data_IF_820848325671
#
_entry.id   IF_820848325671
#
_cell.length_a   1.000
_cell.length_b   1.000
_cell.length_c   1.000
_cell.angle_alpha   90.00
_cell.angle_beta   90.00
_cell.angle_gamma   90.00
#
_symmetry.space_group_name_H-M   'P 1'
#
loop_
_entity.id
_entity.type
_entity.pdbx_description
1 polymer ?
#
# COMPACT_ATOMS: atom_id res chain seq x y z
N UNK A 1 -7.59 19.63 -8.74
CA UNK A 1 -6.73 19.18 -7.54
C UNK A 1 -6.23 18.51 -7.53
N UNK A 2 -4.96 18.25 -7.33
CA UNK A 2 -4.04 17.31 -7.40
C UNK A 2 -3.71 16.51 -6.38
N UNK A 3 -4.13 14.73 -6.38
CA UNK A 3 -3.69 13.91 -5.66
C UNK A 3 -2.42 14.05 -4.22
N UNK A 4 -1.53 14.49 -4.98
CA UNK A 4 -0.28 14.72 -4.31
C UNK A 4 -0.47 15.76 -2.61
N UNK A 5 -1.77 16.83 -3.07
CA UNK A 5 -2.15 17.80 -1.86
C UNK A 5 -2.75 17.09 -0.92
N UNK A 6 -3.27 15.51 -1.49
CA UNK A 6 -4.36 14.77 -0.63
C UNK A 6 -3.90 13.55 0.26
N UNK A 7 -2.75 13.29 -0.17
CA UNK A 7 -2.16 12.10 -0.03
C UNK A 7 -1.49 12.28 1.41
N UNK A 8 -1.04 13.06 2.21
CA UNK A 8 -0.83 13.32 3.17
C UNK A 8 -1.96 13.47 4.52
N UNK A 9 -3.01 13.15 3.95
CA UNK A 9 -4.37 12.96 4.80
C UNK A 9 -4.45 11.65 4.90
N UNK A 10 -4.39 10.69 4.25
CA UNK A 10 -4.36 9.14 4.13
C UNK A 10 -3.69 8.52 5.48
N UNK A 11 -4.16 7.51 6.19
CA UNK A 11 -3.44 7.05 7.53
C UNK A 11 -3.84 5.88 7.40
N UNK A 12 -2.83 5.29 6.57
CA UNK A 12 -3.08 3.89 6.65
C UNK A 12 -1.92 3.38 5.14
N UNK A 13 -1.40 1.81 5.46
CA UNK A 13 -0.48 1.59 4.52
C UNK A 13 -0.82 1.86 3.02
N UNK A 14 0.14 2.56 1.91
CA UNK A 14 -0.68 2.80 0.70
C UNK A 14 0.54 2.12 0.13
N UNK A 15 0.27 1.40 -1.11
CA UNK A 15 0.67 0.73 -1.98
C UNK A 15 0.69 1.62 -3.41
N UNK A 16 1.46 1.76 -4.16
CA UNK A 16 1.53 2.48 -5.44
C UNK A 16 2.46 1.47 -6.36
N UNK A 17 1.52 1.10 -7.27
CA UNK A 17 1.59 0.26 -8.72
C UNK A 17 1.87 1.28 -9.70
N UNK A 18 2.86 1.53 -10.61
CA UNK A 18 2.63 2.58 -12.05
C UNK A 18 3.62 1.60 -12.81
N UNK A 19 3.57 2.12 -14.24
CA UNK A 19 4.33 1.71 -15.40
C UNK A 19 5.52 2.89 -15.19
N UNK A 20 6.60 2.74 -15.52
CA UNK A 20 7.87 3.66 -15.71
C UNK A 20 7.83 4.88 -16.83
N UNK A 21 7.55 3.96 -17.92
CA UNK A 21 7.17 4.49 -19.22
C UNK A 21 5.69 4.85 -19.93
N UNK A 22 5.24 4.93 -18.86
CA UNK A 22 3.71 5.55 -19.00
C UNK A 22 3.70 7.02 -19.37
N UNK A 23 3.39 7.08 -20.69
CA UNK A 23 3.03 8.45 -21.75
C UNK A 23 2.25 9.27 -21.59
N UNK A 24 1.12 9.08 -20.96
CA UNK A 24 -0.13 9.57 -20.39
C UNK A 24 -0.35 10.30 -18.69
N UNK A 25 0.62 9.18 -17.99
CA UNK A 25 0.70 9.77 -16.78
C UNK A 25 2.18 9.86 -16.51
N UNK A 26 2.91 10.85 -16.21
CA UNK A 26 4.57 10.55 -15.89
C UNK A 26 4.72 10.07 -14.38
N UNK A 27 5.54 8.89 -14.34
CA UNK A 27 5.72 7.79 -13.56
C UNK A 27 6.19 8.66 -11.87
N UNK A 28 7.06 9.91 -12.48
CA UNK A 28 6.62 11.04 -11.35
C UNK A 28 5.69 10.91 -10.43
N UNK A 29 4.75 11.19 -10.72
CA UNK A 29 3.19 11.44 -10.35
C UNK A 29 3.25 10.19 -9.21
N UNK A 30 3.41 8.91 -9.39
CA UNK A 30 3.39 7.64 -8.65
C UNK A 30 4.43 7.91 -7.91
N UNK A 31 6.05 8.22 -8.03
CA UNK A 31 6.72 8.49 -6.99
C UNK A 31 6.52 9.19 -6.04
N UNK A 32 5.99 10.49 -6.27
CA UNK A 32 5.68 11.27 -5.80
C UNK A 32 4.91 11.48 -4.56
N UNK A 33 3.18 10.34 -4.84
CA UNK A 33 2.33 9.84 -4.16
C UNK A 33 3.15 9.36 -3.40
N UNK A 34 4.03 8.51 -3.34
CA UNK A 34 4.65 7.06 -2.25
C UNK A 34 5.93 7.97 -1.89
N UNK A 35 6.81 8.84 -2.21
CA UNK A 35 7.36 9.08 -1.19
C UNK A 35 6.88 10.83 -0.01
N UNK A 36 5.18 10.94 -0.55
CA UNK A 36 4.38 11.77 0.20
C UNK A 36 3.07 11.12 1.39
N UNK A 37 3.17 9.98 1.29
CA UNK A 37 2.53 9.07 2.32
C UNK A 37 3.34 9.15 3.23
N UNK A 38 1.93 8.50 4.97
CA UNK A 38 2.43 8.91 5.87
C UNK A 38 3.00 7.14 5.65
N UNK A 39 2.47 6.45 5.80
CA UNK A 39 2.75 5.07 5.33
C UNK A 39 2.74 4.27 4.48
N UNK A 40 4.16 4.78 3.61
CA UNK A 40 4.13 3.92 2.41
C UNK A 40 4.82 2.63 2.45
N UNK A 41 3.35 2.12 1.62
CA UNK A 41 4.51 0.72 1.35
C UNK A 41 5.28 0.72 0.12
N UNK A 42 6.33 -0.61 -0.04
CA UNK A 42 7.57 -0.71 -0.86
C UNK A 42 6.53 -0.63 -2.43
N UNK A 43 6.98 -0.12 -3.04
CA UNK A 43 6.09 0.56 -4.46
C UNK A 43 6.38 -0.83 -5.28
N UNK A 44 5.58 -1.01 -6.54
CA UNK A 44 5.96 -1.84 -7.96
C UNK A 44 6.29 -0.60 -9.13
N UNK A 45 7.32 -0.70 -9.79
CA UNK A 45 7.51 -0.30 -10.73
C UNK A 45 7.45 -0.88 -12.19
N UNK A 46 6.74 -0.92 -13.03
CA UNK A 46 6.50 -2.03 -14.17
C UNK A 46 6.90 -1.12 -15.48
N UNK A 47 8.46 -2.13 -15.96
CA UNK A 47 8.66 -1.39 -17.12
C UNK A 47 8.18 -1.98 -18.28
N UNK A 48 8.10 -1.01 -19.75
CA UNK A 48 8.00 -1.57 -20.92
C UNK A 48 6.33 -2.18 -21.62
N UNK A 49 5.21 -1.73 -20.45
CA UNK A 49 4.12 -2.25 -20.29
C UNK A 49 3.26 -0.89 -21.23
N UNK A 50 3.99 0.76 -21.12
CA UNK A 50 2.55 1.38 -22.04
C UNK A 50 1.94 1.86 -21.13
N UNK A 51 0.50 2.04 -21.40
CA UNK A 51 -0.31 2.31 -20.30
C UNK A 51 -2.02 1.50 -20.64
N UNK A 52 -2.28 1.09 -19.29
CA UNK A 52 -3.64 0.24 -18.71
C UNK A 52 -3.25 -1.16 -19.14
N UNK A 53 -1.58 -1.62 -19.26
CA UNK A 53 -1.79 -3.16 -18.93
C UNK A 53 -0.89 -3.61 -18.01
N UNK A 54 -0.60 -2.99 -16.32
CA UNK A 54 0.13 -3.39 -15.74
C UNK A 54 -0.82 -5.14 -14.84
N UNK A 55 -1.98 -5.82 -15.13
CA UNK A 55 -2.44 -6.36 -14.66
C UNK A 55 -1.76 -7.28 -15.52
N UNK A 56 -1.09 -7.61 -16.68
CA UNK A 56 -0.27 -8.40 -17.38
C UNK A 56 0.64 -9.02 -16.99
N UNK A 57 0.96 -8.58 -16.34
CA UNK A 57 2.64 -8.86 -15.87
C UNK A 57 2.65 -9.36 -14.49
N UNK A 58 3.21 -10.41 -14.12
CA UNK A 58 2.87 -11.58 -13.06
C UNK A 58 3.23 -10.53 -11.52
N UNK A 59 4.12 -9.70 -11.95
CA UNK A 59 4.52 -9.03 -11.28
C UNK A 59 3.54 -8.64 -10.28
N UNK A 60 2.29 -7.90 -11.31
CA UNK A 60 1.62 -7.34 -10.50
C UNK A 60 0.58 -7.60 -9.47
N UNK A 61 -0.16 -8.89 -9.74
CA UNK A 61 -0.76 -10.07 -9.16
C UNK A 61 0.02 -10.30 -7.34
N UNK A 62 1.26 -10.61 -7.88
CA UNK A 62 2.19 -11.52 -7.11
C UNK A 62 2.47 -10.46 -6.10
N UNK A 63 2.75 -9.07 -6.07
CA UNK A 63 3.13 -8.09 -5.47
C UNK A 63 1.74 -7.13 -4.82
N UNK A 64 0.50 -6.99 -5.54
CA UNK A 64 -1.11 -6.82 -4.94
C UNK A 64 -1.24 -8.03 -3.80
N UNK A 65 -1.25 -9.17 -4.08
CA UNK A 65 -1.34 -10.34 -3.26
C UNK A 65 -0.52 -10.45 -1.91
N UNK A 66 0.80 -10.19 -2.06
CA UNK A 66 1.69 -9.95 -1.04
C UNK A 66 1.14 -8.55 -0.11
N UNK A 67 0.61 -7.63 -0.75
CA UNK A 67 0.50 -6.15 0.36
C UNK A 67 -0.85 -6.98 1.08
N UNK A 68 -1.64 -7.40 0.62
CA UNK A 68 -3.56 -7.79 0.68
C UNK A 68 -2.96 -8.56 2.02
N UNK A 69 -2.25 -9.50 2.06
CA UNK A 69 -2.00 -10.63 3.35
C UNK A 69 -1.06 -9.92 4.57
N UNK A 70 -0.43 -8.91 3.82
CA UNK A 70 0.54 -8.18 5.06
C UNK A 70 -0.45 -7.09 6.28
N UNK A 71 -1.02 -6.49 4.87
CA UNK A 71 -2.30 -5.97 5.76
C UNK A 71 -3.34 -6.55 6.18
N UNK A 72 -3.65 -7.78 6.07
CA UNK A 72 -4.45 -9.01 6.76
C UNK A 72 -3.87 -9.25 7.87
N UNK A 73 -2.74 -9.49 8.13
CA UNK A 73 -1.19 -10.01 9.07
C UNK A 73 -1.78 -9.27 10.00
N UNK A 74 -1.06 -7.51 9.97
CA UNK A 74 -1.46 -6.38 10.70
C UNK A 74 -2.53 -6.25 11.77
N UNK A 75 -3.90 -6.37 10.84
CA UNK A 75 -4.99 -6.27 11.42
C UNK A 75 -5.22 -7.91 11.98
N UNK A 76 -5.16 -8.44 11.73
CA UNK A 76 -4.92 -9.79 12.86
C UNK A 76 -4.52 -9.62 14.29
N UNK A 77 -2.90 -9.10 13.62
CA UNK A 77 -2.21 -9.11 15.24
C UNK A 77 -2.51 -7.94 16.21
N UNK A 78 -3.46 -6.71 14.98
CA UNK A 78 -3.98 -5.61 16.36
C UNK A 78 -5.07 -6.25 16.86
N UNK A 79 -5.65 -6.87 16.46
CA UNK A 79 -6.87 -6.88 16.95
C UNK A 79 -6.69 -8.57 18.15
N UNK A 80 -5.33 -9.53 17.92
CA UNK A 80 -5.23 -10.79 18.88
C UNK A 80 -4.52 -9.63 19.85
N UNK A 81 -3.95 -8.75 19.65
CA UNK A 81 -2.96 -7.95 21.18
C UNK A 81 -3.77 -7.27 22.07
N UNK A 82 -5.17 -6.81 21.38
CA UNK A 82 -6.62 -6.64 22.38
C UNK A 82 -6.83 -7.48 23.39
N UNK A 83 -7.19 -8.50 22.27
CA UNK A 83 -7.63 -9.48 23.23
C UNK A 83 -7.39 -10.29 24.18
N UNK A 84 -5.70 -10.45 23.99
CA UNK A 84 -5.00 -10.73 25.40
C UNK A 84 -4.70 -9.54 26.92
N UNK A 85 -4.46 -8.20 26.14
CA UNK A 85 -4.69 -7.32 27.26
C UNK A 85 -5.83 -7.11 27.67
N UNK A 86 -7.13 -7.57 27.25
CA UNK A 86 -8.29 -7.33 28.08
C UNK A 86 -8.33 -8.97 28.46
N UNK A 87 -7.90 -9.74 28.30
CA UNK A 87 -7.68 -10.90 29.01
C UNK A 87 -7.09 -11.38 30.26
N UNK A 88 -5.75 -10.31 30.23
CA UNK A 88 -5.22 -10.13 31.36
C UNK A 88 -5.33 -9.02 32.31
N UNK A 89 -6.50 -8.02 32.03
CA UNK A 89 -6.87 -7.29 32.84
C UNK A 89 -8.16 -7.87 33.64
N UNK A 90 -8.87 -8.67 33.35
CA UNK A 90 -9.98 -9.32 33.56
C UNK A 90 -9.10 -10.43 34.79
N UNK A 91 -7.31 -11.02 35.11
CA UNK A 91 -7.48 -11.73 35.49
C UNK A 91 -6.49 -11.01 36.80
N UNK A 92 -6.71 -9.87 36.80
CA UNK A 92 -5.70 -8.55 37.66
C UNK A 92 -6.81 -8.52 38.24
N UNK A 93 -8.16 -8.63 37.99
CA UNK A 93 -9.47 -7.82 39.04
C UNK A 93 -10.29 -9.42 39.70
#
# INVERSE_FOLDING_TARGET
MQNVSKIRKVKCPVLVIHETEDEVVNWLHGNGLWKLAREPYEPLWITGGGHCNLELYPDYISHLCTFVREMENITTDARLQKIRQSLKLKQLT
#
